data_IF_030282799030
#
_entry.id   IF_030282799030
#
_cell.length_a   1.000
_cell.length_b   1.000
_cell.length_c   1.000
_cell.angle_alpha   90.00
_cell.angle_beta   90.00
_cell.angle_gamma   90.00
#
_symmetry.space_group_name_H-M   'P 1'
#
loop_
_entity.id
_entity.type
_entity.pdbx_description
1 polymer ?
#
# COMPACT_ATOMS: atom_id res chain seq x y z
N UNK A 1 8.73 -6.06 -9.65
CA UNK A 1 8.43 -7.05 -8.58
C UNK A 1 7.22 -7.70 -8.52
N UNK A 2 6.78 -8.47 -7.75
CA UNK A 2 5.27 -8.78 -7.78
C UNK A 2 4.91 -8.84 -6.16
N UNK A 3 4.07 -8.23 -5.82
CA UNK A 3 3.77 -7.91 -4.18
C UNK A 3 2.87 -8.80 -4.13
N UNK A 4 1.81 -9.85 -4.88
CA UNK A 4 0.65 -9.92 -4.52
C UNK A 4 0.98 -11.25 -3.73
N UNK A 5 -0.14 -11.21 -2.78
CA UNK A 5 -0.22 -12.51 -1.52
C UNK A 5 1.40 -12.67 -0.26
N UNK A 6 2.17 -11.26 -0.75
CA UNK A 6 3.39 -11.16 0.31
C UNK A 6 2.86 -10.51 1.73
N UNK A 7 3.39 -11.26 2.35
CA UNK A 7 2.94 -10.43 4.01
C UNK A 7 4.59 -9.24 4.50
N UNK A 8 4.35 -7.87 4.71
CA UNK A 8 5.14 -7.34 4.83
C UNK A 8 5.57 -7.07 6.25
N UNK A 9 6.61 -7.68 6.93
CA UNK A 9 7.12 -7.72 8.14
C UNK A 9 8.26 -6.95 8.73
N UNK A 10 9.26 -7.03 7.79
CA UNK A 10 10.78 -5.76 7.80
C UNK A 10 10.96 -5.03 6.49
N UNK A 11 11.74 -3.33 6.51
CA UNK A 11 11.82 -3.12 5.55
C UNK A 11 13.03 -3.78 4.81
N UNK A 12 13.87 -4.82 5.19
CA UNK A 12 14.47 -5.72 4.78
C UNK A 12 14.11 -6.54 3.35
N UNK A 13 13.33 -6.43 3.66
CA UNK A 13 12.42 -7.37 2.22
C UNK A 13 12.66 -6.66 1.08
N UNK A 14 12.60 -5.47 1.08
CA UNK A 14 12.42 -4.55 -0.23
C UNK A 14 13.74 -4.25 -0.48
N UNK A 15 14.36 -4.75 -1.88
CA UNK A 15 15.30 -3.89 -2.54
C UNK A 15 15.37 -2.46 -2.89
N UNK A 16 16.24 -1.56 -3.39
CA UNK A 16 16.40 -0.57 -3.71
C UNK A 16 15.16 -0.16 -5.25
N UNK A 17 14.93 -1.40 -6.21
CA UNK A 17 13.98 -1.26 -7.07
C UNK A 17 12.84 -1.32 -6.51
N UNK A 18 12.46 -2.03 -5.40
CA UNK A 18 10.78 -2.18 -5.17
C UNK A 18 10.62 -1.10 -4.52
N UNK A 19 11.56 -0.39 -3.73
CA UNK A 19 11.10 0.91 -2.58
C UNK A 19 10.98 2.05 -4.18
N UNK A 20 11.50 1.77 -5.41
CA UNK A 20 11.69 2.97 -6.38
C UNK A 20 10.40 2.62 -6.92
N UNK A 21 9.94 1.62 -7.08
CA UNK A 21 8.43 1.28 -7.50
C UNK A 21 7.24 1.79 -6.87
N UNK A 22 7.49 1.10 -5.36
CA UNK A 22 6.29 1.98 -4.36
C UNK A 22 6.09 3.14 -4.50
N UNK A 23 7.08 4.23 -4.54
CA UNK A 23 6.99 5.50 -4.49
C UNK A 23 6.56 6.17 -5.94
N UNK A 24 7.22 5.26 -6.95
CA UNK A 24 6.43 5.89 -8.20
C UNK A 24 4.87 5.12 -8.19
N UNK A 25 4.34 4.47 -7.71
CA UNK A 25 3.13 3.85 -7.43
C UNK A 25 2.46 5.09 -6.73
N UNK A 26 2.88 5.36 -5.49
CA UNK A 26 2.36 6.41 -4.47
C UNK A 26 1.98 7.47 -5.09
N UNK A 27 3.40 8.14 -5.99
CA UNK A 27 3.09 9.52 -6.74
C UNK A 27 1.60 9.32 -7.72
N UNK A 28 1.92 8.37 -8.61
CA UNK A 28 0.42 8.16 -9.21
C UNK A 28 -1.17 7.94 -8.85
N UNK A 29 -0.85 7.79 -7.24
CA UNK A 29 -1.57 8.02 -6.77
C UNK A 29 -2.70 9.43 -6.10
N UNK A 30 -1.74 10.39 -6.31
CA UNK A 30 -2.55 11.90 -5.47
C UNK A 30 -3.72 12.41 -5.52
N UNK A 31 -3.55 11.91 -7.44
CA UNK A 31 -5.19 13.07 -7.45
C UNK A 31 -6.22 11.63 -7.16
N UNK A 32 -6.07 10.49 -6.16
CA UNK A 32 -7.18 9.96 -5.75
C UNK A 32 -7.45 10.47 -4.26
N UNK A 33 -5.65 10.78 -3.78
CA UNK A 33 -5.98 11.49 -2.43
C UNK A 33 -6.58 12.77 -2.50
N UNK A 34 -6.34 13.59 -3.23
CA UNK A 34 -6.87 14.59 -3.78
C UNK A 34 -8.44 14.77 -4.04
N UNK A 35 -9.05 13.35 -4.14
CA UNK A 35 -10.40 13.19 -4.58
C UNK A 35 -11.08 13.71 -6.29
N UNK A 36 -9.78 13.90 -7.15
CA UNK A 36 -10.28 14.12 -8.32
C UNK A 36 -10.53 12.84 -9.10
N UNK A 37 -10.14 11.53 -8.73
CA UNK A 37 -10.70 10.40 -9.11
C UNK A 37 -11.13 9.33 -7.99
N UNK A 38 -12.15 8.58 -8.18
CA UNK A 38 -12.71 7.17 -7.42
C UNK A 38 -11.75 6.59 -7.65
N UNK A 39 -11.23 5.55 -6.83
CA UNK A 39 -10.93 4.17 -6.79
C UNK A 39 -11.75 2.95 -5.98
N UNK A 40 -12.09 1.60 -7.25
CA UNK A 40 -12.88 0.96 -6.63
C UNK A 40 -11.90 -0.72 -6.34
N UNK A 41 -10.71 -0.78 -6.75
CA UNK A 41 -9.79 -1.95 -7.17
C UNK A 41 -9.83 -2.98 -6.21
N UNK A 42 -10.13 -2.43 -5.12
CA UNK A 42 -10.00 -3.26 -3.92
C UNK A 42 -12.43 -3.45 -3.56
N UNK A 43 -12.52 -3.38 -4.46
CA UNK A 43 -14.15 -3.73 -3.71
C UNK A 43 -14.47 -5.23 -3.52
N UNK A 44 -15.24 -5.53 -2.30
CA UNK A 44 -14.88 -6.77 -1.84
C UNK A 44 -13.75 -7.69 -1.00
N UNK A 45 -12.52 -6.44 -0.89
CA UNK A 45 -11.65 -6.82 -0.01
C UNK A 45 -12.09 -6.66 1.25
N UNK A 46 -11.71 -7.39 2.03
CA UNK A 46 -11.97 -7.45 3.62
C UNK A 46 -10.55 -7.11 4.39
N UNK A 47 -9.92 -5.47 4.88
CA UNK A 47 -9.20 -5.44 5.91
C UNK A 47 -9.21 -5.59 7.48
N UNK A 48 -8.84 -6.92 8.37
CA UNK A 48 -8.87 -7.10 9.59
C UNK A 48 -8.16 -5.83 10.20
N UNK A 49 -8.26 -4.95 10.86
CA UNK A 49 -7.01 -4.36 11.53
C UNK A 49 -6.61 -5.02 12.99
N UNK A 50 -6.04 -5.43 13.49
CA UNK A 50 -5.60 -5.26 15.09
C UNK A 50 -4.26 -4.72 15.85
N UNK A 51 -4.83 -4.09 16.19
CA UNK A 51 -3.83 -3.40 17.47
C UNK A 51 -3.79 -3.58 18.82
N UNK A 52 -2.69 -3.76 19.18
CA UNK A 52 -2.78 -4.49 20.32
C UNK A 52 -1.92 -3.75 21.73
N UNK A 53 -2.20 -2.53 21.16
CA UNK A 53 -1.32 -0.82 21.69
C UNK A 53 -2.16 0.39 20.88
N UNK A 54 -2.21 1.46 22.00
CA UNK A 54 -2.51 2.16 21.23
C UNK A 54 -1.78 2.83 19.84
N UNK A 55 -2.78 3.49 19.09
CA UNK A 55 -1.91 3.46 17.86
C UNK A 55 -3.47 4.28 17.46
N UNK A 56 -2.90 5.37 16.62
CA UNK A 56 -4.21 6.64 15.82
C UNK A 56 -3.41 6.90 14.47
#
# INVERSE_FOLDING_TARGET
>A
MDFRGQHILSVSQFDRQAIEQIIAVADRMKPYAERKYLSKVLDGAILGNMFFEPST
#
